data_IF_793069972350
#
_entry.id   IF_793069972350
#
_cell.length_a   1.000
_cell.length_b   1.000
_cell.length_c   1.000
_cell.angle_alpha   90.00
_cell.angle_beta   90.00
_cell.angle_gamma   90.00
#
_symmetry.space_group_name_H-M   'P 1'
#
loop_
_entity.id
_entity.type
_entity.pdbx_description
1 polymer ?
#
# COMPACT_ATOMS: atom_id res chain seq x y z
N UNK A 1 12.48 6.98 -21.86
CA UNK A 1 13.41 5.57 -21.29
C UNK A 1 11.82 5.25 -20.23
N UNK A 2 12.26 4.08 -20.11
CA UNK A 2 11.48 3.53 -18.72
C UNK A 2 12.35 3.27 -17.63
N UNK A 3 11.33 4.10 -16.31
CA UNK A 3 12.61 3.59 -15.14
C UNK A 3 12.62 2.11 -14.75
N UNK A 4 13.78 2.47 -14.22
CA UNK A 4 14.53 0.95 -14.15
C UNK A 4 14.29 1.04 -12.47
N UNK A 5 13.49 -0.54 -12.46
CA UNK A 5 13.53 -0.54 -10.74
C UNK A 5 14.39 -2.16 -10.05
N UNK A 6 14.65 -1.90 -9.03
CA UNK A 6 14.89 -3.57 -8.41
C UNK A 6 14.00 -3.67 -7.31
N UNK A 7 13.55 -5.17 -7.03
CA UNK A 7 12.67 -5.11 -6.60
C UNK A 7 13.35 -5.87 -5.03
N UNK A 8 13.14 -5.36 -3.86
CA UNK A 8 14.23 -6.20 -3.18
C UNK A 8 13.07 -6.99 -1.55
N UNK A 9 12.93 -7.84 -1.64
CA UNK A 9 12.05 -9.26 -1.04
C UNK A 9 10.33 -9.22 -1.94
N UNK A 10 10.81 -10.41 -2.39
CA UNK A 10 9.65 -10.81 -3.61
C UNK A 10 8.74 -12.08 -2.92
N UNK A 11 8.30 -11.51 -1.56
CA UNK A 11 7.14 -11.94 -0.78
C UNK A 11 5.74 -11.52 -1.28
N UNK A 12 4.53 -11.23 -0.57
CA UNK A 12 3.34 -10.82 -1.10
C UNK A 12 3.20 -9.35 -2.04
N UNK A 13 3.86 -8.08 -1.43
CA UNK A 13 3.73 -7.32 -1.94
C UNK A 13 4.93 -6.95 -2.78
N UNK A 14 5.74 -7.17 -3.04
CA UNK A 14 7.39 -7.67 -3.67
C UNK A 14 6.54 -8.23 -5.19
N UNK A 15 5.66 -9.46 -5.07
CA UNK A 15 5.15 -10.21 -6.34
C UNK A 15 4.14 -9.58 -6.57
N UNK A 16 3.58 -8.90 -6.01
CA UNK A 16 1.93 -7.70 -6.27
C UNK A 16 2.41 -6.75 -7.32
N UNK A 17 3.61 -5.82 -6.68
CA UNK A 17 3.84 -4.64 -7.80
C UNK A 17 5.00 -5.59 -9.09
N UNK A 18 5.12 -6.22 -9.23
CA UNK A 18 5.59 -6.78 -10.43
C UNK A 18 3.96 -7.17 -11.25
N UNK A 19 3.00 -7.78 -10.61
CA UNK A 19 2.05 -8.35 -11.41
C UNK A 19 1.10 -7.23 -11.83
N UNK A 20 1.36 -6.26 -10.65
CA UNK A 20 0.53 -4.63 -11.27
C UNK A 20 0.94 -4.10 -11.92
N UNK A 21 1.95 -4.06 -12.60
CA UNK A 21 3.20 -3.11 -13.43
C UNK A 21 2.65 -4.01 -14.91
N UNK A 22 2.90 -5.28 -14.87
CA UNK A 22 1.99 -6.17 -16.15
C UNK A 22 0.94 -6.65 -16.29
N UNK A 23 -0.23 -6.43 -15.32
CA UNK A 23 -1.25 -6.14 -15.52
C UNK A 23 -2.31 -5.70 -16.36
N UNK A 24 -1.57 -3.85 -15.62
CA UNK A 24 -2.23 -2.45 -16.12
C UNK A 24 -1.54 -1.69 -17.41
N UNK A 25 -0.65 -3.08 -18.14
CA UNK A 25 0.08 -2.78 -19.47
C UNK A 25 1.14 -1.62 -19.08
N UNK A 26 1.99 -1.14 -17.93
CA UNK A 26 2.03 -0.19 -17.80
C UNK A 26 3.77 -0.37 -19.10
N UNK A 27 4.01 0.42 -19.51
CA UNK A 27 5.63 0.51 -20.47
C UNK A 27 6.39 1.94 -19.87
N UNK A 28 5.93 2.13 -18.28
CA UNK A 28 7.48 3.45 -17.89
C UNK A 28 8.05 2.90 -16.87
N UNK A 29 7.85 1.24 -16.55
CA UNK A 29 8.86 1.29 -15.58
C UNK A 29 9.41 -0.48 -16.31
N UNK A 30 10.26 -0.31 -16.05
CA UNK A 30 11.23 -1.70 -16.34
C UNK A 30 11.89 -2.28 -14.98
N UNK A 31 11.02 -3.70 -14.64
CA UNK A 31 11.59 -4.30 -13.31
C UNK A 31 12.95 -4.93 -14.23
N UNK A 32 14.12 -4.78 -13.36
CA UNK A 32 15.39 -5.38 -13.94
C UNK A 32 15.96 -6.29 -12.97
N UNK A 33 15.73 -6.13 -11.35
CA UNK A 33 16.38 -7.19 -10.59
C UNK A 33 15.02 -7.64 -9.74
N UNK A 34 15.04 -9.07 -9.20
CA UNK A 34 14.69 -9.49 -7.38
C UNK A 34 15.51 -10.08 -6.64
N UNK A 35 15.89 -9.18 -5.39
CA UNK A 35 16.68 -10.19 -4.37
C UNK A 35 15.21 -10.66 -3.58
N UNK A 36 15.48 -11.76 -2.97
CA UNK A 36 14.72 -12.76 -2.41
C UNK A 36 15.97 -13.85 -1.79
N UNK A 37 15.91 -14.25 -0.54
CA UNK A 37 16.63 -15.43 0.29
C UNK A 37 15.89 -16.88 -0.67
N UNK A 38 15.18 -16.49 -1.01
CA UNK A 38 14.56 -18.18 -1.38
C UNK A 38 15.46 -18.34 -2.64
N UNK A 39 14.42 -19.61 -3.41
CA UNK A 39 15.59 -20.06 -4.28
C UNK A 39 14.43 -19.40 -5.59
N UNK A 40 15.41 -19.44 -6.91
CA UNK A 40 14.57 -19.04 -7.74
C UNK A 40 13.38 -19.29 -8.08
N UNK A 41 13.56 -20.60 -8.42
CA UNK A 41 12.09 -21.65 -9.07
C UNK A 41 10.98 -21.48 -7.90
N UNK A 42 11.02 -21.37 -6.66
CA UNK A 42 10.42 -21.39 -5.75
C UNK A 42 9.61 -19.84 -6.00
N UNK A 43 10.98 -18.62 -6.45
CA UNK A 43 10.26 -17.02 -6.56
C UNK A 43 9.31 -17.12 -8.00
N UNK A 44 10.05 -17.83 -8.99
CA UNK A 44 8.79 -18.37 -10.30
C UNK A 44 8.00 -19.04 -10.04
N UNK A 45 7.95 -19.83 -9.35
CA UNK A 45 6.46 -20.67 -9.12
C UNK A 45 5.43 -19.54 -8.20
N UNK A 46 5.67 -19.07 -7.38
CA UNK A 46 4.61 -18.22 -6.34
C UNK A 46 4.56 -16.90 -7.20
N UNK A 47 5.18 -16.53 -8.24
CA UNK A 47 4.71 -15.81 -9.21
C UNK A 47 3.99 -16.31 -10.32
N UNK A 48 3.86 -17.16 -10.81
CA UNK A 48 2.81 -18.18 -11.65
C UNK A 48 1.29 -18.19 -11.08
N UNK A 49 1.52 -18.48 -9.70
CA UNK A 49 0.26 -19.15 -9.31
C UNK A 49 0.23 -18.34 -7.71
N UNK A 50 -0.96 -17.70 -7.65
CA UNK A 50 -1.42 -16.76 -6.37
C UNK A 50 -2.60 -17.13 -5.78
N UNK A 51 -2.94 -17.90 -4.52
CA UNK A 51 -3.93 -18.30 -4.05
C UNK A 51 -5.05 -16.96 -3.66
N UNK A 52 -4.80 -16.20 -3.86
CA UNK A 52 -5.80 -15.04 -3.65
C UNK A 52 -6.03 -14.66 -5.24
N UNK A 53 -4.65 -13.77 -6.18
CA UNK A 53 -4.90 -12.89 -7.03
C UNK A 53 -5.22 -14.17 -8.64
N UNK A 54 -4.95 -15.48 -8.34
CA UNK A 54 -5.25 -16.23 -9.49
C UNK A 54 -3.82 -16.65 -10.32
N UNK A 55 -4.24 -17.51 -11.47
CA UNK A 55 -3.07 -17.31 -12.33
C UNK A 55 -1.80 -16.01 -12.63
N UNK A 56 -0.84 -15.98 -12.78
CA UNK A 56 -0.46 -14.81 -13.60
C UNK A 56 -0.71 -14.91 -15.26
N UNK A 57 -1.39 -13.76 -15.63
CA UNK A 57 -1.48 -13.84 -17.28
C UNK A 57 -0.70 -13.87 -18.18
N UNK A 58 0.96 -13.57 -17.92
CA UNK A 58 1.69 -13.93 -19.07
C UNK A 58 3.07 -15.33 -18.73
N UNK A 59 3.85 -15.74 -19.35
CA UNK A 59 4.58 -16.19 -19.58
C UNK A 59 6.12 -16.81 -18.27
N UNK A 60 6.27 -17.22 -17.72
CA UNK A 60 7.21 -16.91 -16.69
C UNK A 60 8.19 -18.04 -16.91
N UNK A 61 9.82 -16.99 -17.36
CA UNK A 61 10.38 -18.61 -17.40
C UNK A 61 11.63 -18.58 -16.59
N UNK A 62 12.59 -18.92 -16.29
CA UNK A 62 13.65 -18.84 -15.30
C UNK A 62 14.93 -19.59 -16.14
N UNK A 63 15.91 -19.51 -16.57
CA UNK A 63 16.97 -19.24 -17.26
C UNK A 63 18.25 -18.95 -15.75
N UNK A 64 18.81 -19.67 -15.31
CA UNK A 64 19.76 -19.72 -14.30
C UNK A 64 19.47 -18.84 -13.01
N UNK A 65 19.86 -17.88 -13.16
CA UNK A 65 19.34 -16.71 -12.07
C UNK A 65 19.05 -15.22 -12.90
N UNK A 66 18.09 -15.88 -14.03
CA UNK A 66 17.32 -14.78 -14.69
C UNK A 66 16.13 -15.39 -14.80
N UNK A 67 15.25 -14.62 -14.11
CA UNK A 67 13.34 -14.73 -14.58
C UNK A 67 13.08 -13.67 -15.44
N UNK A 68 12.70 -14.20 -16.42
CA UNK A 68 11.80 -13.55 -16.86
C UNK A 68 10.30 -13.51 -17.58
N UNK A 69 9.44 -12.19 -17.32
CA UNK A 69 7.84 -12.56 -17.27
C UNK A 69 7.29 -11.18 -18.06
N UNK A 70 6.69 -10.80 -18.69
CA UNK A 70 6.08 -9.96 -20.14
C UNK A 70 6.97 -9.61 -20.34
N UNK A 71 8.08 -9.59 -21.02
CA UNK A 71 9.39 -8.68 -21.18
C UNK A 71 10.25 -8.67 -20.00
N UNK A 72 9.87 -8.54 -18.91
CA UNK A 72 10.87 -8.16 -17.96
C UNK A 72 11.51 -9.21 -18.23
N UNK A 73 13.33 -9.16 -18.31
CA UNK A 73 14.19 -9.76 -17.90
C UNK A 73 14.90 -9.14 -16.70
N UNK A 74 14.70 -9.92 -15.36
CA UNK A 74 15.54 -10.10 -13.87
C UNK A 74 16.43 -10.55 -14.01
N UNK A 75 17.64 -9.89 -13.05
CA UNK A 75 18.64 -10.88 -12.27
C UNK A 75 17.90 -10.84 -11.14
N UNK A 76 18.26 -12.49 -11.06
CA UNK A 76 17.65 -12.88 -9.31
C UNK A 76 18.88 -12.56 -8.75
N UNK A 77 18.93 -12.49 -7.26
CA UNK A 77 19.99 -12.41 -6.45
C UNK A 77 19.27 -12.77 -4.70
N UNK A 78 20.10 -13.62 -3.79
CA UNK A 78 19.96 -13.79 -2.84
C UNK A 78 21.03 -13.32 -1.95
N UNK A 79 20.97 -12.15 -1.95
CA UNK A 79 22.17 -11.22 -0.92
C UNK A 79 21.35 -10.54 0.34
N UNK A 80 21.77 -10.52 1.73
CA UNK A 80 21.20 -10.22 2.88
C UNK A 80 21.34 -9.16 3.41
N UNK A 81 22.34 -8.28 2.81
CA UNK A 81 22.50 -7.04 3.06
C UNK A 81 22.66 -6.03 1.85
N UNK A 82 21.77 -5.30 1.49
CA UNK A 82 21.17 -3.99 0.79
C UNK A 82 22.12 -3.40 -0.08
N UNK A 83 23.28 -3.02 1.13
CA UNK A 83 24.41 -2.48 0.14
C UNK A 83 25.56 -3.14 -0.65
N UNK A 84 25.55 -4.31 -0.69
CA UNK A 84 25.91 -5.14 -1.68
C UNK A 84 25.62 -5.46 -2.68
N UNK A 85 23.95 -5.36 -3.07
CA UNK A 85 22.85 -5.32 -4.43
C UNK A 85 23.53 -4.87 -5.50
N UNK A 86 23.71 -5.39 -6.44
CA UNK A 86 24.44 -5.14 -8.04
C UNK A 86 22.98 -3.85 -8.26
N UNK A 87 22.93 -3.04 -7.77
CA UNK A 87 22.20 -1.41 -8.60
C UNK A 87 22.53 -0.57 -9.58
N UNK A 88 24.24 -0.66 -8.89
CA UNK A 88 24.77 0.26 -9.87
C UNK A 88 25.51 -0.54 -11.18
N UNK A 89 25.12 -1.64 -11.20
CA UNK A 89 25.86 -2.64 -12.58
C UNK A 89 24.61 -2.65 -13.39
N UNK A 90 23.44 -2.84 -12.87
CA UNK A 90 22.22 -3.04 -12.98
C UNK A 90 21.11 -1.68 -13.80
N UNK A 91 21.83 -0.12 -13.08
CA UNK A 91 21.65 0.91 -13.68
C UNK A 91 20.38 1.29 -12.98
N UNK A 92 20.20 0.99 -11.86
CA UNK A 92 18.52 0.57 -11.07
C UNK A 92 18.36 2.32 -10.64
N UNK A 93 17.47 2.95 -11.00
CA UNK A 93 17.10 4.04 -10.70
C UNK A 93 16.01 4.13 -9.17
N UNK A 94 15.75 3.36 -9.28
CA UNK A 94 14.60 3.27 -7.89
C UNK A 94 14.70 2.04 -7.18
N UNK A 95 15.11 1.17 -5.89
CA UNK A 95 14.85 0.81 -5.38
C UNK A 95 13.80 0.18 -4.54
N UNK A 96 13.04 -0.90 -4.97
CA UNK A 96 11.69 -0.86 -4.14
C UNK A 96 11.80 -1.34 -3.30
N UNK A 97 11.39 -1.23 -1.49
CA UNK A 97 12.36 -2.09 -0.31
C UNK A 97 11.13 -2.88 0.06
N UNK A 98 10.86 -4.40 -0.40
CA UNK A 98 9.26 -4.38 0.13
C UNK A 98 9.85 -5.91 0.95
N UNK A 99 11.13 -5.65 1.86
CA UNK A 99 11.09 -6.97 2.43
C UNK A 99 10.23 -7.09 4.14
N UNK A 100 10.24 -5.34 4.24
CA UNK A 100 9.23 -5.07 5.74
C UNK A 100 9.93 -5.32 6.73
N UNK A 101 11.65 -4.96 6.37
CA UNK A 101 12.96 -5.47 7.56
C UNK A 101 13.45 -4.14 7.85
N UNK A 102 13.58 -3.57 6.42
CA UNK A 102 13.97 -2.28 6.27
C UNK A 102 13.26 -0.97 6.51
N UNK A 103 12.76 -0.64 7.69
CA UNK A 103 11.81 0.45 7.99
C UNK A 103 12.32 1.27 8.13
N UNK A 104 13.26 2.18 7.96
CA UNK A 104 14.06 2.92 8.46
C UNK A 104 14.78 4.03 7.59
N UNK A 105 14.90 5.16 7.34
CA UNK A 105 15.20 5.97 7.12
C UNK A 105 16.70 5.23 6.70
N UNK A 106 18.05 5.40 7.92
CA UNK A 106 19.21 4.59 7.62
C UNK A 106 19.06 3.31 7.08
N UNK A 107 18.07 2.62 7.37
CA UNK A 107 18.91 0.83 7.08
C UNK A 107 17.95 1.08 5.47
N UNK A 108 17.28 1.69 5.13
CA UNK A 108 16.93 1.64 3.65
C UNK A 108 17.75 2.46 2.33
N UNK A 109 19.03 3.60 3.49
CA UNK A 109 20.05 3.76 2.38
C UNK A 109 21.29 2.80 2.23
N UNK A 110 21.16 1.91 2.74
CA UNK A 110 22.22 1.10 2.12
C UNK A 110 21.48 0.42 0.87
N UNK A 111 20.46 0.89 -0.27
CA UNK A 111 20.22 0.69 -1.17
C UNK A 111 20.42 1.65 -2.19
N UNK A 112 21.29 2.71 -1.65
CA UNK A 112 21.91 4.22 -2.09
C UNK A 112 22.85 3.81 -2.08
N UNK A 113 23.94 3.40 -1.26
CA UNK A 113 25.00 2.38 -1.25
C UNK A 113 25.58 1.84 -2.35
N UNK A 114 24.41 0.98 -2.66
CA UNK A 114 24.59 -0.24 -3.88
C UNK A 114 24.15 0.41 -5.01
N UNK A 115 23.83 1.89 -5.24
CA UNK A 115 24.15 2.73 -6.15
C UNK A 115 22.96 2.72 -7.09
N UNK A 116 21.42 2.54 -6.45
CA UNK A 116 19.80 3.43 -6.82
C UNK A 116 19.76 4.62 -6.39
N UNK A 117 19.46 4.90 -7.21
CA UNK A 117 19.26 6.55 -7.47
C UNK A 117 18.06 7.26 -6.09
N UNK A 118 17.74 6.12 -5.79
CA UNK A 118 16.38 6.52 -5.05
C UNK A 118 15.84 5.46 -4.49
N UNK A 119 15.16 5.38 -3.32
CA UNK A 119 14.57 4.23 -2.49
C UNK A 119 12.55 4.57 -2.07
N UNK A 120 12.23 3.31 -2.61
CA UNK A 120 10.52 3.70 -2.29
C UNK A 120 10.26 2.55 -0.97
N UNK A 121 10.17 2.78 0.20
CA UNK A 121 9.72 1.66 0.70
C UNK A 121 8.23 1.44 0.93
N UNK A 122 7.96 0.29 1.34
CA UNK A 122 6.69 -0.55 0.47
C UNK A 122 6.04 -0.91 2.51
N UNK A 123 6.32 0.03 3.23
CA UNK A 123 5.99 0.38 4.81
C UNK A 123 5.87 1.88 5.54
N UNK A 124 5.24 2.26 6.55
CA UNK A 124 5.70 3.08 7.32
C UNK A 124 7.42 2.80 7.77
N UNK A 125 7.97 3.94 8.07
CA UNK A 125 9.78 3.99 7.36
C UNK A 125 9.75 5.05 8.55
N UNK A 126 10.37 5.20 9.40
CA UNK A 126 11.27 5.87 10.06
C UNK A 126 12.65 7.19 9.71
N UNK A 127 12.08 8.50 9.47
CA UNK A 127 12.51 9.17 9.18
C UNK A 127 12.71 9.27 7.69
N UNK A 128 12.10 8.57 7.32
CA UNK A 128 12.06 9.13 6.13
C UNK A 128 11.96 10.38 5.28
N UNK A 129 12.27 10.60 3.85
CA UNK A 129 12.20 12.16 3.66
C UNK A 129 10.84 13.11 3.65
N UNK A 130 10.00 12.15 2.91
CA UNK A 130 8.63 11.85 2.55
C UNK A 130 7.81 10.59 2.87
N UNK A 131 6.32 10.60 3.67
CA UNK A 131 5.71 9.87 3.79
C UNK A 131 4.76 10.36 2.89
N UNK A 132 4.63 9.02 1.43
CA UNK A 132 3.50 9.24 0.04
C UNK A 132 2.42 8.82 0.66
N UNK A 133 1.19 9.61 0.35
CA UNK A 133 0.06 8.80 -0.01
C UNK A 133 -0.05 9.23 -1.75
N UNK A 134 -0.31 8.74 -3.06
CA UNK A 134 -0.27 8.55 -4.16
C UNK A 134 -1.97 9.55 -4.41
N UNK A 135 -1.59 10.46 -5.01
CA UNK A 135 -3.54 11.49 -5.30
C UNK A 135 -2.93 12.72 -4.54
N UNK A 136 -2.55 12.28 -2.84
CA UNK A 136 -2.73 13.31 -2.40
C UNK A 136 -1.59 14.14 -1.59
N UNK A 137 -0.44 14.10 -1.60
CA UNK A 137 0.49 14.61 -1.53
C UNK A 137 1.75 14.33 -2.36
N UNK A 138 1.88 13.49 -3.58
CA UNK A 138 2.75 12.98 -4.39
C UNK A 138 3.39 14.00 -4.60
N UNK A 139 2.93 15.24 -4.81
CA UNK A 139 3.36 16.66 -6.01
C UNK A 139 4.23 17.36 -4.64
N UNK A 140 4.39 17.10 -3.83
CA UNK A 140 5.35 17.23 -2.50
C UNK A 140 6.67 16.66 -2.77
N UNK A 141 7.36 15.78 -3.58
CA UNK A 141 8.35 15.07 -3.63
C UNK A 141 9.14 15.98 -4.59
N UNK A 142 10.37 16.04 -3.81
CA UNK A 142 11.40 16.82 -4.79
C UNK A 142 12.61 16.06 -4.40
N UNK A 143 13.52 16.55 -5.43
CA UNK A 143 14.72 16.27 -6.09
C UNK A 143 15.65 15.71 -5.08
N UNK A 144 15.72 16.15 -3.67
CA UNK A 144 16.54 15.78 -2.38
C UNK A 144 15.91 14.80 -2.13
N UNK A 145 14.65 14.29 -2.34
CA UNK A 145 13.98 13.26 -1.01
C UNK A 145 14.22 11.46 -1.92
N UNK A 146 15.04 11.39 -1.11
CA UNK A 146 16.08 9.61 -1.79
C UNK A 146 15.43 8.55 -1.23
N UNK A 147 14.93 8.98 0.28
CA UNK A 147 14.35 7.65 0.49
C UNK A 147 13.17 8.20 1.14
N UNK A 148 11.72 7.60 0.51
CA UNK A 148 10.63 8.19 0.22
C UNK A 148 10.08 6.59 0.87
N UNK A 149 8.76 6.67 1.86
CA UNK A 149 7.87 6.09 2.37
C UNK A 149 6.29 5.97 1.62
N UNK A 150 6.01 4.80 1.15
CA UNK A 150 4.86 4.93 0.55
C UNK A 150 3.68 4.60 1.72
N UNK A 151 4.23 4.72 2.56
CA UNK A 151 2.93 4.71 3.79
C UNK A 151 2.64 3.28 4.31
N UNK A 152 1.45 2.97 4.75
CA UNK A 152 0.37 1.29 4.84
C UNK A 152 -0.74 1.13 3.92
N UNK A 153 -0.86 0.43 3.85
CA UNK A 153 -2.13 0.40 2.64
C UNK A 153 -3.70 0.85 3.64
N UNK A 154 -3.37 0.60 5.28
CA UNK A 154 -4.50 1.04 5.88
C UNK A 154 -4.47 2.82 5.71
N UNK A 155 -3.35 3.68 5.21
CA UNK A 155 -3.08 5.10 5.17
C UNK A 155 -3.52 5.13 3.80
N UNK A 156 -2.90 4.81 2.97
CA UNK A 156 -3.79 4.86 1.60
C UNK A 156 -5.42 4.73 1.34
N UNK A 157 -5.83 3.81 2.06
CA UNK A 157 -7.51 3.56 1.87
C UNK A 157 -7.71 5.18 3.18
N UNK A 158 -7.27 5.24 4.15
CA UNK A 158 -7.93 6.32 4.98
C UNK A 158 -7.69 7.83 4.18
N UNK A 159 -6.17 8.26 3.89
CA UNK A 159 -6.21 9.79 3.42
C UNK A 159 -7.12 10.00 2.53
N UNK A 160 -6.78 10.05 1.45
CA UNK A 160 -7.57 10.29 0.62
C UNK A 160 -8.90 10.76 1.04
N UNK A 161 -9.36 9.83 1.63
CA UNK A 161 -11.34 10.12 2.36
C UNK A 161 -11.50 10.88 2.97
N UNK A 162 -10.53 11.22 3.87
CA UNK A 162 -10.17 12.00 5.14
C UNK A 162 -10.17 13.43 4.86
N UNK A 163 -8.91 13.33 3.43
CA UNK A 163 -8.65 14.48 2.62
C UNK A 163 -9.99 15.45 2.41
N UNK A 164 -10.65 14.65 1.35
CA UNK A 164 -12.34 15.13 1.26
C UNK A 164 -13.23 15.65 2.23
N UNK A 165 -13.20 14.61 3.35
CA UNK A 165 -14.05 15.03 4.68
C UNK A 165 -13.75 16.06 5.26
N UNK A 166 -12.73 16.64 5.64
CA UNK A 166 -11.95 17.53 6.10
C UNK A 166 -12.23 18.95 4.93
N UNK A 167 -11.71 18.58 4.05
CA UNK A 167 -12.34 19.92 2.90
C UNK A 167 -13.53 20.25 2.97
N UNK A 168 -14.60 19.45 3.00
CA UNK A 168 -15.71 19.30 2.81
C UNK A 168 -16.76 20.25 3.78
N UNK A 169 -16.29 19.63 4.76
CA UNK A 169 -17.08 19.45 6.38
C UNK A 169 -16.45 19.59 8.00
N UNK A 170 -14.92 19.58 7.37
CA UNK A 170 -13.77 19.83 8.51
C UNK A 170 -14.00 18.84 9.22
N UNK A 171 -12.94 18.04 9.73
CA UNK A 171 -12.70 16.96 10.60
C UNK A 171 -12.04 17.52 12.23
N UNK A 172 -13.01 17.61 13.44
CA UNK A 172 -12.76 18.34 14.43
C UNK A 172 -11.98 17.13 15.17
N UNK A 173 -12.30 15.46 15.24
CA UNK A 173 -11.58 14.59 15.98
C UNK A 173 -12.33 13.34 15.37
N UNK A 174 -12.33 12.11 15.17
CA UNK A 174 -12.34 10.94 15.22
C UNK A 174 -12.06 9.83 15.42
N UNK A 175 -12.34 8.92 15.29
CA UNK A 175 -11.45 6.96 15.76
C UNK A 175 -11.82 6.15 14.62
N UNK A 176 -10.92 5.63 13.63
CA UNK A 176 -11.08 4.36 12.95
C UNK A 176 -11.11 2.67 13.30
N UNK A 177 -11.49 2.12 13.12
CA UNK A 177 -11.23 0.73 13.20
C UNK A 177 -10.74 0.19 12.10
N UNK A 178 -10.07 -0.46 11.44
CA UNK A 178 -9.64 -1.00 10.63
C UNK A 178 -9.74 -2.28 10.75
N UNK A 179 -11.02 -3.16 10.10
CA UNK A 179 -11.21 -4.63 10.46
C UNK A 179 -10.46 -5.12 8.90
N UNK A 180 -9.16 -5.70 9.02
CA UNK A 180 -8.21 -6.01 8.67
C UNK A 180 -7.80 -7.44 7.89
N UNK A 181 -7.94 -7.87 6.81
CA UNK A 181 -7.72 -9.63 6.58
C UNK A 181 -6.45 -9.68 7.18
N UNK A 182 -6.38 -10.61 7.64
CA UNK A 182 -4.77 -11.46 8.15
C UNK A 182 -3.75 -10.97 6.86
N UNK A 183 -2.12 -11.13 7.44
CA UNK A 183 -1.20 -11.01 6.70
C UNK A 183 0.14 -12.19 7.32
N UNK A 184 0.94 -11.66 6.10
CA UNK A 184 1.88 -13.23 6.30
C UNK A 184 2.76 -12.43 8.76
N UNK A 185 2.52 -11.35 9.14
CA UNK A 185 2.37 -11.44 9.90
C UNK A 185 1.88 -11.91 11.44
N UNK A 186 0.88 -12.71 10.84
CA UNK A 186 0.08 -13.61 11.74
C UNK A 186 0.31 -15.42 11.30
N UNK A 187 0.26 -16.09 12.46
CA UNK A 187 0.60 -17.41 12.04
C UNK A 187 -0.37 -18.28 11.50
N UNK A 188 -0.35 -19.24 11.15
CA UNK A 188 -1.64 -20.13 10.43
C UNK A 188 -1.99 -21.20 11.93
N UNK A 189 -0.91 -21.42 12.55
CA UNK A 189 -1.66 -21.37 14.27
C UNK A 189 -0.61 -21.03 15.12
N UNK A 190 -1.11 -21.37 16.32
CA UNK A 190 -0.11 -20.53 17.38
C UNK A 190 1.27 -21.01 17.36
N UNK A 191 1.95 -19.60 17.27
CA UNK A 191 3.74 -19.70 17.37
C UNK A 191 4.11 -18.41 18.18
N UNK A 192 5.32 -18.45 18.66
CA UNK A 192 5.98 -17.20 19.44
C UNK A 192 5.63 -16.24 18.51
N UNK A 193 5.48 -14.94 19.29
CA UNK A 193 5.29 -13.36 18.44
C UNK A 193 5.69 -12.52 19.68
N UNK A 194 5.88 -11.20 19.22
CA UNK A 194 6.27 -10.04 20.31
C UNK A 194 5.12 -9.66 20.94
N UNK A 195 4.09 -9.92 19.83
CA UNK A 195 2.50 -9.15 20.27
C UNK A 195 1.96 -10.50 20.79
N UNK A 196 0.97 -10.54 21.69
CA UNK A 196 0.71 -11.88 22.39
C UNK A 196 -0.84 -12.49 21.19
N UNK A 197 -1.27 -11.17 20.85
CA UNK A 197 -2.52 -11.20 20.11
C UNK A 197 -2.52 -11.79 18.51
N UNK A 198 -1.18 -11.30 18.13
CA UNK A 198 -0.54 -11.98 16.53
C UNK A 198 -0.66 -13.33 17.11
N UNK A 199 0.32 -13.69 17.75
CA UNK A 199 0.80 -15.02 17.74
C UNK A 199 -0.58 -16.32 17.70
N UNK A 200 -1.40 -15.42 17.62
CA UNK A 200 -2.32 -16.84 17.43
C UNK A 200 -2.95 -17.01 16.20
N UNK A 201 -3.88 -18.00 16.07
CA UNK A 201 -4.38 -18.63 14.60
C UNK A 201 -4.94 -17.44 13.35
N UNK A 202 -4.33 -17.25 12.80
CA UNK A 202 -5.28 -15.97 11.89
C UNK A 202 -6.61 -16.27 11.46
N UNK A 203 -6.46 -17.69 10.77
CA UNK A 203 -7.72 -18.32 10.26
C UNK A 203 -9.17 -18.62 11.15
N UNK A 204 -7.93 -18.49 12.43
CA UNK A 204 -9.65 -19.13 13.36
C UNK A 204 -10.57 -17.70 14.19
N UNK A 205 -9.32 -16.85 14.61
CA UNK A 205 -9.65 -15.58 15.20
C UNK A 205 -10.03 -14.30 14.72
N UNK A 206 -10.40 -13.56 15.20
CA UNK A 206 -11.11 -12.15 15.65
C UNK A 206 -9.42 -11.58 16.33
N UNK A 207 -8.51 -10.84 15.91
CA UNK A 207 -7.39 -10.12 16.66
C UNK A 207 -7.64 -8.83 17.08
N UNK A 208 -7.38 -8.23 18.10
CA UNK A 208 -7.49 -6.65 18.46
C UNK A 208 -5.71 -6.51 18.14
N UNK A 209 -5.42 -5.53 17.24
CA UNK A 209 -4.31 -4.80 17.51
C UNK A 209 -3.91 -3.51 17.29
N UNK A 210 -2.70 -3.02 17.64
CA UNK A 210 -2.49 -1.75 17.39
C UNK A 210 -2.26 -1.58 15.82
N UNK A 211 -2.25 -0.20 15.35
CA UNK A 211 -2.10 0.28 14.03
C UNK A 211 -1.84 1.82 14.15
N UNK A 212 -0.73 2.32 13.13
CA UNK A 212 -0.33 3.59 13.39
C UNK A 212 -0.98 3.98 12.47
N UNK A 213 -1.75 3.41 11.39
CA UNK A 213 -2.56 4.39 10.15
C UNK A 213 -3.45 5.70 10.33
N UNK A 214 -4.12 5.80 11.54
CA UNK A 214 -4.65 6.90 11.51
C UNK A 214 -3.84 8.47 12.30
N UNK A 215 -2.72 7.88 12.94
CA UNK A 215 -1.34 8.69 13.38
C UNK A 215 -1.03 9.41 12.49
N UNK A 216 -0.31 7.80 10.97
CA UNK A 216 0.35 8.79 10.09
C UNK A 216 -0.74 9.49 9.13
N UNK A 217 -2.07 9.52 9.03
CA UNK A 217 -2.57 10.79 8.44
C UNK A 217 -1.83 12.36 8.70
N UNK A 218 -1.90 12.36 9.88
CA UNK A 218 -0.55 13.82 10.62
C UNK A 218 0.43 13.84 9.57
N UNK A 219 1.24 12.95 9.37
CA UNK A 219 2.40 12.94 8.16
C UNK A 219 2.03 13.52 6.65
N UNK A 220 0.70 13.19 6.48
CA UNK A 220 0.37 13.44 4.84
C UNK A 220 -0.31 14.71 4.85
N UNK A 221 -1.39 15.07 5.72
CA UNK A 221 -2.33 16.11 6.29
C UNK A 221 -2.18 16.27 7.44
N UNK A 222 -1.17 17.60 7.78
CA UNK A 222 -0.39 18.11 9.34
C UNK A 222 -1.63 18.72 9.73
N UNK A 223 -2.97 19.29 9.11
CA UNK A 223 -4.00 19.99 9.54
C UNK A 223 -4.69 18.65 10.13
N UNK A 224 -4.70 18.02 10.46
CA UNK A 224 -5.42 16.46 10.62
C UNK A 224 -3.93 15.93 11.69
N UNK A 225 -3.05 16.50 11.99
CA UNK A 225 -2.19 15.87 12.99
C UNK A 225 -3.08 15.98 14.77
N UNK A 226 -2.86 14.73 15.39
CA UNK A 226 -3.71 14.21 16.93
C UNK A 226 -4.90 14.93 16.76
N UNK A 227 -5.83 14.63 15.28
CA UNK A 227 -7.06 14.62 15.47
C UNK A 227 -7.86 13.28 15.42
N UNK A 228 -7.01 12.39 14.38
CA UNK A 228 -7.67 10.99 14.32
C UNK A 228 -6.60 9.44 15.42
N UNK A 229 -7.56 8.76 15.93
CA UNK A 229 -6.96 7.25 16.04
C UNK A 229 -7.37 7.01 16.02
N UNK A 230 -6.90 5.47 16.19
CA UNK A 230 -7.64 3.72 15.50
C UNK A 230 -6.89 2.67 16.15
N UNK A 231 -7.79 1.80 16.05
CA UNK A 231 -7.46 0.64 16.09
C UNK A 231 -7.59 -0.49 15.04
N UNK A 232 -6.94 -2.03 14.57
CA UNK A 232 -6.93 -3.00 14.01
C UNK A 232 -7.51 -3.95 14.49
N UNK A 233 -8.56 -4.59 14.07
CA UNK A 233 -9.22 -6.24 14.43
C UNK A 233 -8.51 -7.19 13.18
N UNK A 234 -7.28 -8.12 13.14
CA UNK A 234 -7.60 -8.67 11.85
C UNK A 234 -8.68 -10.04 12.32
N UNK A 235 -9.09 -10.08 10.68
CA UNK A 235 -10.32 -11.03 10.87
C UNK A 235 -9.82 -12.04 10.01
N UNK A 236 -10.42 -13.83 9.83
CA UNK A 236 -10.27 -14.67 9.18
C UNK A 236 -10.63 -14.63 7.29
N UNK A 237 -10.23 -13.55 7.05
CA UNK A 237 -9.92 -13.16 5.52
C UNK A 237 -9.02 -12.70 5.09
N UNK A 238 -8.83 -13.64 3.82
CA UNK A 238 -7.15 -13.62 3.42
C UNK A 238 -6.71 -12.68 2.37
N UNK A 239 -7.73 -11.38 2.16
CA UNK A 239 -7.72 -10.59 1.23
C UNK A 239 -8.51 -9.33 1.53
N UNK A 240 -8.63 -8.07 1.28
CA UNK A 240 -9.42 -7.11 1.27
C UNK A 240 -9.36 -6.82 2.65
N UNK A 241 -9.72 -5.50 3.29
CA UNK A 241 -9.77 -5.25 4.44
C UNK A 241 -10.79 -3.75 4.30
N UNK A 242 -11.48 -3.59 5.51
CA UNK A 242 -12.12 -2.26 5.43
C UNK A 242 -11.88 -1.19 6.71
N UNK A 243 -11.82 0.25 6.66
CA UNK A 243 -11.53 1.01 7.14
C UNK A 243 -13.40 1.76 7.50
N UNK A 244 -13.30 1.49 8.85
CA UNK A 244 -14.50 2.43 9.92
C UNK A 244 -14.37 3.16 10.29
N UNK A 245 -14.27 5.02 9.55
CA UNK A 245 -14.52 5.85 10.69
C UNK A 245 -15.80 6.85 11.03
N UNK A 246 -15.53 6.75 11.99
CA UNK A 246 -16.25 7.76 13.24
C UNK A 246 -15.97 9.06 13.06
N UNK A 247 -16.05 10.52 12.99
CA UNK A 247 -15.74 11.61 13.25
C UNK A 247 -16.59 12.57 13.69
N UNK A 248 -16.59 13.63 14.28
CA UNK A 248 -17.06 15.13 14.49
C UNK A 248 -16.90 15.78 13.39
N UNK A 249 -17.71 16.30 12.12
CA UNK A 249 -17.38 17.05 11.47
C UNK A 249 -17.76 18.68 12.26
N UNK A 250 -17.05 19.58 11.97
CA UNK A 250 -17.12 21.16 12.52
C UNK A 250 -18.10 21.82 12.12
N UNK A 251 -18.97 21.15 11.24
CA UNK A 251 -20.31 22.19 10.93
C UNK A 251 -21.05 20.94 10.91
N UNK A 252 -22.67 21.73 10.60
CA UNK A 252 -23.79 20.37 10.66
C UNK A 252 -23.35 20.02 9.25
N UNK A 253 -24.22 18.72 8.69
CA UNK A 253 -23.32 18.34 7.23
C UNK A 253 -25.07 17.39 7.16
N UNK A 254 -24.74 16.41 6.29
CA UNK A 254 -25.63 15.49 5.81
C UNK A 254 -25.44 14.53 4.66
N UNK A 255 -25.60 13.40 4.99
CA UNK A 255 -25.74 11.74 3.84
C UNK A 255 -25.50 12.18 2.74
N UNK A 256 -26.59 13.03 2.20
CA UNK A 256 -26.26 13.49 1.16
C UNK A 256 -25.00 14.45 0.44
N UNK A 257 -24.69 15.68 1.27
CA UNK A 257 -23.20 16.32 1.02
C UNK A 257 -22.15 15.40 1.55
N UNK A 258 -21.92 14.59 2.63
CA UNK A 258 -20.90 14.00 2.58
C UNK A 258 -20.48 12.42 0.73
N UNK A 259 -21.74 12.19 0.81
CA UNK A 259 -21.94 11.33 -0.39
C UNK A 259 -21.24 11.85 -1.53
N UNK A 260 -21.86 12.91 -2.02
CA UNK A 260 -21.56 14.23 -3.47
C UNK A 260 -20.16 14.72 -3.04
N UNK A 261 -19.65 15.08 -1.79
CA UNK A 261 -18.04 15.68 -2.09
C UNK A 261 -16.99 14.28 -2.31
N UNK A 262 -16.98 13.04 -2.01
CA UNK A 262 -16.67 11.91 -2.20
C UNK A 262 -17.07 11.95 -3.79
N UNK A 263 -18.15 11.41 -3.94
CA UNK A 263 -18.45 11.19 -5.79
C UNK A 263 -17.75 12.59 -6.68
N UNK A 264 -17.66 13.35 -6.21
CA UNK A 264 -17.35 15.10 -6.79
C UNK A 264 -15.62 14.53 -6.86
N UNK A 265 -14.98 13.87 -5.87
CA UNK A 265 -13.42 13.89 -5.81
C UNK A 265 -13.01 12.55 -6.14
N UNK A 266 -13.75 11.79 -6.46
CA UNK A 266 -13.60 10.08 -7.40
C UNK A 266 -13.83 10.33 -8.83
N UNK A 267 -14.87 11.47 -8.87
CA UNK A 267 -14.73 11.35 -10.62
C UNK A 267 -13.89 12.67 -11.04
N UNK A 268 -12.85 13.52 -9.91
CA UNK A 268 -12.26 14.29 -10.85
C UNK A 268 -10.95 13.83 -10.19
N UNK A 269 -10.21 15.13 -9.22
CA UNK A 269 -8.72 14.83 -8.21
C UNK A 269 -8.27 13.49 -8.30
N UNK A 270 -9.10 12.76 -7.54
CA UNK A 270 -8.88 11.52 -7.07
C UNK A 270 -9.70 10.27 -7.79
N UNK A 271 -9.42 10.45 -9.35
CA UNK A 271 -9.89 9.48 -10.33
C UNK A 271 -8.71 8.32 -10.00
N UNK A 272 -9.14 7.37 -10.49
CA UNK A 272 -8.51 5.85 -10.25
C UNK A 272 -7.56 5.73 -8.73
N UNK A 273 -7.60 6.53 -7.60
CA UNK A 273 -7.42 6.55 -5.77
C UNK A 273 -8.75 6.73 -5.50
N UNK A 274 -9.48 6.95 -5.61
CA UNK A 274 -11.31 6.62 -4.55
C UNK A 274 -12.11 6.33 -5.61
N UNK A 275 -12.23 5.18 -5.36
CA UNK A 275 -13.37 4.45 -5.81
C UNK A 275 -15.17 4.99 -5.30
N UNK A 276 -16.39 4.70 -5.72
CA UNK A 276 -17.17 4.60 -4.90
C UNK A 276 -18.48 3.68 -5.28
N UNK A 277 -18.56 3.38 -4.68
CA UNK A 277 -19.87 1.87 -4.43
C UNK A 277 -21.19 2.18 -4.41
N UNK A 278 -21.79 1.29 -5.28
CA UNK A 278 -23.02 2.17 -5.53
C UNK A 278 -23.85 0.43 -5.09
N UNK A 279 -23.56 -0.50 -4.79
CA UNK A 279 -24.10 -1.74 -5.09
C UNK A 279 -23.95 -2.08 -3.60
N UNK A 280 -24.40 -3.00 -3.10
CA UNK A 280 -24.34 -4.10 -1.82
C UNK A 280 -23.27 -5.15 -1.67
N UNK A 281 -22.05 -4.65 -1.76
CA UNK A 281 -20.91 -5.48 -1.72
C UNK A 281 -20.15 -5.98 -0.49
N UNK A 282 -19.25 -6.81 -0.88
CA UNK A 282 -18.77 -7.60 0.81
C UNK A 282 -17.45 -7.54 0.44
N UNK A 283 -16.32 -7.82 1.08
CA UNK A 283 -15.12 -7.97 1.11
C UNK A 283 -13.98 -8.74 -0.54
N UNK A 284 -14.62 -9.56 -0.20
CA UNK A 284 -14.73 -10.92 -1.89
C UNK A 284 -14.36 -10.02 -3.38
N UNK A 285 -15.05 -8.98 -3.46
CA UNK A 285 -15.85 -8.03 -4.73
C UNK A 285 -15.14 -7.44 -5.18
N UNK A 286 -13.97 -6.75 -3.73
CA UNK A 286 -12.91 -5.79 -3.84
C UNK A 286 -11.66 -6.41 -4.29
N UNK A 287 -11.57 -7.88 -4.31
CA UNK A 287 -10.42 -8.50 -4.67
C UNK A 287 -9.88 -8.34 -6.12
N UNK A 288 -8.48 -7.56 -6.12
CA UNK A 288 -8.29 -7.11 -7.26
C UNK A 288 -8.47 -6.01 -7.80
N UNK A 289 -9.05 -5.24 -6.54
CA UNK A 289 -9.34 -3.67 -7.07
C UNK A 289 -7.99 -2.45 -7.22
N UNK A 290 -7.74 -2.07 -8.09
CA UNK A 290 -6.41 -1.34 -8.23
C UNK A 290 -6.71 -0.15 -7.35
N UNK A 291 -8.01 0.57 -6.78
CA UNK A 291 -8.02 1.47 -6.37
C UNK A 291 -7.43 1.53 -4.82
N UNK A 292 -6.98 2.67 -3.89
CA UNK A 292 -6.72 2.86 -2.66
C UNK A 292 -7.62 2.32 -1.96
N UNK A 293 -9.02 3.19 -1.94
CA UNK A 293 -9.97 3.35 -1.44
C UNK A 293 -11.63 3.34 -2.18
N UNK A 294 -12.10 2.40 -2.03
CA UNK A 294 -13.62 2.16 -2.76
C UNK A 294 -14.36 2.13 -1.18
N UNK A 295 -15.17 3.77 -1.53
CA UNK A 295 -16.43 4.19 -0.07
C UNK A 295 -17.94 3.87 -0.78
N UNK A 296 -18.05 3.00 0.23
CA UNK A 296 -19.58 2.46 0.44
C UNK A 296 -20.50 3.49 0.60
N UNK A 297 -21.16 4.20 -0.42
CA UNK A 297 -22.29 5.26 -0.46
C UNK A 297 -23.24 4.67 1.10
N UNK A 298 -24.17 4.00 0.43
CA UNK A 298 -25.24 3.32 1.74
C UNK A 298 -24.42 3.09 3.31
N UNK A 299 -23.40 2.92 3.49
CA UNK A 299 -23.23 2.86 5.02
C UNK A 299 -22.68 4.25 5.40
N UNK A 300 -22.72 4.95 4.70
CA UNK A 300 -22.87 6.58 5.09
C UNK A 300 -23.83 7.14 6.35
N UNK A 301 -23.20 7.41 7.39
CA UNK A 301 -24.42 7.85 8.65
C UNK A 301 -24.40 9.22 9.08
N UNK A 302 -25.37 9.84 9.34
CA UNK A 302 -25.13 11.29 10.20
C UNK A 302 -26.02 11.34 10.99
N UNK A 303 -25.45 11.64 12.83
CA UNK A 303 -26.57 11.41 13.73
C UNK A 303 -25.87 13.12 14.34
N UNK A 304 -27.35 13.51 14.68
CA UNK A 304 -27.05 14.93 15.37
C UNK A 304 -26.20 16.09 14.74
N UNK A 305 -26.54 16.40 13.18
CA UNK A 305 -26.11 16.83 12.39
C UNK A 305 -24.42 16.85 12.52
N UNK A 306 -23.63 16.32 13.02
CA UNK A 306 -21.81 16.19 12.90
C UNK A 306 -21.25 14.88 13.33
N UNK A 307 -22.07 14.15 13.73
CA UNK A 307 -21.12 13.00 14.03
C UNK A 307 -21.32 12.10 12.80
N UNK A 308 -20.19 11.65 12.16
CA UNK A 308 -20.32 11.16 11.16
C UNK A 308 -20.07 10.00 10.97
N UNK A 309 -20.44 8.64 10.08
CA UNK A 309 -19.76 7.47 10.24
C UNK A 309 -20.07 7.22 8.93
N UNK A 310 -18.38 6.48 8.12
CA UNK A 310 -18.35 5.85 7.08
C UNK A 310 -17.86 4.89 6.74
N UNK A 311 -17.91 3.88 5.73
CA UNK A 311 -17.45 2.88 5.60
C UNK A 311 -16.78 2.94 4.12
N UNK A 312 -15.38 2.61 4.20
CA UNK A 312 -14.57 2.15 2.68
C UNK A 312 -13.57 0.83 2.76
N UNK A 313 -13.76 0.51 1.62
CA UNK A 313 -12.77 -0.79 1.32
C UNK A 313 -11.76 -0.38 0.64
N UNK A 314 -10.65 -1.71 0.80
CA UNK A 314 -9.77 -1.57 0.15
C UNK A 314 -8.79 -2.63 -0.31
N UNK A 315 -8.34 -3.33 -1.40
CA UNK A 315 -7.42 -4.27 -1.43
C UNK A 315 -6.02 -4.12 -0.99
N UNK A 316 -5.62 -4.16 0.41
CA UNK A 316 -4.45 -4.15 1.25
C UNK A 316 -3.53 -5.07 0.49
N UNK A 317 -3.62 -5.52 -0.68
CA UNK A 317 -2.46 -6.04 -1.07
C UNK A 317 -2.43 -5.62 -2.91
N UNK A 318 -3.61 -5.35 -3.91
CA UNK A 318 -3.18 -5.08 -4.82
C UNK A 318 -3.26 -3.46 -4.72
N UNK A 319 -4.34 -3.04 -4.51
CA UNK A 319 -4.13 -1.28 -4.62
C UNK A 319 -3.20 0.01 -3.82
N UNK A 320 -2.08 -1.57 -2.93
CA UNK A 320 -1.49 -0.66 -2.39
C UNK A 320 -0.02 -0.87 -3.52
N UNK A 321 0.02 -2.39 -3.93
CA UNK A 321 0.76 -2.40 -5.18
C UNK A 321 0.75 -1.54 -6.35
N UNK A 322 -0.91 -1.14 -6.60
CA UNK A 322 -0.82 -0.20 -7.77
C UNK A 322 -0.20 0.88 -7.33
N UNK A 323 -0.41 1.60 -6.02
CA UNK A 323 0.57 2.82 -5.68
C UNK A 323 2.17 2.69 -5.37
N UNK A 324 2.52 1.84 -4.75
CA UNK A 324 3.50 1.50 -5.30
C UNK A 324 4.60 1.87 -6.48
N UNK A 325 4.04 1.53 -7.43
CA UNK A 325 4.20 2.17 -8.89
C UNK A 325 4.41 3.63 -9.61
N UNK A 326 2.83 3.57 -8.99
CA UNK A 326 2.74 5.10 -9.19
C UNK A 326 3.37 5.86 -8.23
N UNK A 327 3.81 5.78 -7.20
CA UNK A 327 4.96 6.65 -6.81
C UNK A 327 6.40 6.43 -7.23
N UNK A 328 6.72 5.33 -7.64
CA UNK A 328 7.78 4.93 -8.47
C UNK A 328 7.80 5.89 -9.13
N UNK A 329 6.52 6.07 -10.02
CA UNK A 329 7.37 6.75 -11.71
C UNK A 329 6.99 8.36 -10.99
N UNK A 330 5.91 8.54 -9.98
CA UNK A 330 6.29 10.09 -9.46
C UNK A 330 7.72 10.59 -8.94
N UNK A 331 8.18 9.79 -8.49
CA UNK A 331 9.71 9.82 -8.17
C UNK A 331 10.61 9.86 -9.05
N UNK A 332 10.59 8.82 -10.29
CA UNK A 332 11.58 8.62 -11.26
C UNK A 332 11.23 9.93 -12.55
N UNK A 333 10.05 10.54 -12.77
CA UNK A 333 10.39 11.73 -13.03
C UNK A 333 10.77 12.94 -12.65
N UNK A 334 11.88 12.87 -11.28
CA UNK A 334 13.08 13.81 -10.64
C UNK A 334 13.95 13.53 -10.72
N UNK A 335 14.33 11.87 -11.20
CA UNK A 335 16.26 11.64 -11.73
C UNK A 335 16.14 12.61 -12.78
#
# INVERSE_FOLDING_TARGET
>A
MALRVAINGFGRIGRLVLRAIVESGRRDIEVVAINDLGPVDTNAHLLRYDSVHGRFPATVTVEGDIVTAAGHRMKVTAIRNPGELPHKDLGVDIALECTGIFTSKEKAAAHLTAGAKRVLVSAPCDGADLTVVYGVNHDKLTKDMLVVSNASCTTNCLVPVAKVLNDAVGIERGMMTTIHSYTNDQPSLDQMHKDLYRGRAAALSMIPTSTGAAKAVGLVLPELKGKLDGVSVRVPTPNVSLVDLKFIAKRPTSVQEINDAIKGAALGPLKGILDVVHEKLVSVDFNHNPASSSFALDQTKVMDGTFVSIMTWYDNEWGFSNRMADTAVAMGKLI
#
